data_IF_539945421433
#
_entry.id   IF_539945421433
#
_cell.length_a   1.000
_cell.length_b   1.000
_cell.length_c   1.000
_cell.angle_alpha   90.00
_cell.angle_beta   90.00
_cell.angle_gamma   90.00
#
_symmetry.space_group_name_H-M   'P 1'
#
loop_
_entity.id
_entity.type
_entity.pdbx_description
1 polymer ?
#
# COMPACT_ATOMS: atom_id res chain seq x y z
N UNK A 1 -27.97 -53.16 -33.74
CA UNK A 1 -28.07 -52.67 -32.88
C UNK A 1 -26.86 -52.27 -31.86
N UNK A 2 -26.15 -52.10 -33.19
CA UNK A 2 -24.92 -51.18 -33.25
C UNK A 2 -24.78 -49.30 -33.11
N UNK A 3 -26.22 -48.83 -33.84
CA UNK A 3 -26.10 -47.87 -34.59
C UNK A 3 -26.74 -46.61 -32.65
N UNK A 4 -27.50 -47.37 -32.04
CA UNK A 4 -28.09 -47.08 -30.90
C UNK A 4 -26.75 -46.92 -29.41
N UNK A 5 -26.09 -47.85 -29.06
CA UNK A 5 -24.90 -47.57 -28.40
C UNK A 5 -23.94 -47.15 -28.70
N UNK A 6 -23.61 -46.62 -29.91
CA UNK A 6 -22.75 -45.57 -30.19
C UNK A 6 -23.35 -44.03 -30.42
N UNK A 7 -24.89 -43.51 -30.54
CA UNK A 7 -24.84 -42.41 -30.19
C UNK A 7 -25.74 -42.50 -29.06
N UNK A 8 -25.58 -43.32 -27.64
CA UNK A 8 -25.70 -43.09 -26.84
C UNK A 8 -24.52 -42.84 -26.12
N UNK A 9 -22.99 -43.35 -26.28
CA UNK A 9 -21.78 -43.32 -26.27
C UNK A 9 -21.58 -41.86 -26.44
N UNK A 10 -21.50 -41.20 -27.84
CA UNK A 10 -21.39 -39.57 -28.44
C UNK A 10 -22.17 -38.91 -27.77
N UNK A 11 -23.35 -39.22 -27.15
CA UNK A 11 -23.47 -38.44 -26.40
C UNK A 11 -23.36 -37.99 -24.83
N UNK A 12 -23.08 -39.29 -24.43
CA UNK A 12 -22.76 -39.10 -23.08
C UNK A 12 -21.23 -38.76 -22.97
N UNK A 13 -19.99 -38.70 -23.94
CA UNK A 13 -19.32 -37.74 -24.69
C UNK A 13 -19.00 -36.41 -24.30
N UNK A 14 -20.05 -36.01 -25.18
CA UNK A 14 -20.36 -34.34 -25.21
C UNK A 14 -20.79 -33.85 -24.03
N UNK A 15 -22.02 -34.94 -23.09
CA UNK A 15 -22.12 -34.47 -21.87
C UNK A 15 -20.91 -33.97 -20.92
N UNK A 16 -20.22 -35.17 -20.76
CA UNK A 16 -18.30 -34.97 -20.15
C UNK A 16 -18.25 -33.77 -20.58
N UNK A 17 -17.70 -33.60 -21.79
CA UNK A 17 -16.90 -32.30 -22.30
C UNK A 17 -17.60 -31.38 -21.75
N UNK A 18 -19.00 -30.68 -21.91
CA UNK A 18 -19.55 -29.76 -21.02
C UNK A 18 -19.29 -29.84 -19.93
N UNK A 19 -19.41 -31.44 -19.01
CA UNK A 19 -19.35 -30.50 -17.83
C UNK A 19 -17.94 -29.96 -17.41
N UNK A 20 -17.10 -30.56 -17.88
CA UNK A 20 -15.74 -30.35 -17.69
C UNK A 20 -15.35 -28.66 -17.90
N UNK A 21 -16.07 -28.16 -19.31
CA UNK A 21 -16.21 -26.76 -19.58
C UNK A 21 -16.55 -26.07 -18.63
N UNK A 22 -17.93 -26.40 -18.10
CA UNK A 22 -18.18 -25.22 -17.34
C UNK A 22 -17.88 -25.53 -15.82
N UNK A 23 -17.00 -27.13 -14.95
CA UNK A 23 -16.40 -26.88 -14.38
C UNK A 23 -14.92 -26.13 -14.24
N UNK A 24 -14.70 -26.20 -15.32
CA UNK A 24 -13.08 -25.52 -15.38
C UNK A 24 -13.60 -23.55 -15.53
N UNK A 25 -14.56 -23.45 -16.21
CA UNK A 25 -14.60 -22.19 -16.55
C UNK A 25 -15.49 -21.10 -14.77
N UNK A 26 -16.08 -21.99 -14.20
CA UNK A 26 -16.21 -21.57 -12.93
C UNK A 26 -15.02 -21.48 -11.66
N UNK A 27 -14.11 -22.60 -11.93
CA UNK A 27 -12.85 -22.83 -10.93
C UNK A 27 -11.94 -21.26 -12.00
N UNK A 28 -11.87 -21.04 -12.98
CA UNK A 28 -11.03 -19.93 -13.34
C UNK A 28 -11.97 -18.64 -12.79
N UNK A 29 -13.05 -18.40 -12.55
CA UNK A 29 -13.58 -17.44 -12.35
C UNK A 29 -13.45 -17.47 -10.97
N UNK A 30 -13.79 -18.02 -10.16
CA UNK A 30 -13.50 -18.11 -8.84
C UNK A 30 -11.84 -17.72 -8.16
N UNK A 31 -10.89 -18.78 -9.05
CA UNK A 31 -9.57 -18.17 -8.83
C UNK A 31 -9.28 -17.09 -9.18
N UNK A 32 -9.53 -16.20 -9.88
CA UNK A 32 -9.39 -15.21 -10.96
C UNK A 32 -9.97 -14.30 -10.08
N UNK A 33 -11.18 -14.26 -9.49
CA UNK A 33 -12.16 -13.27 -8.60
C UNK A 33 -10.51 -13.05 -7.04
N UNK A 34 -10.18 -14.17 -6.49
CA UNK A 34 -9.16 -14.36 -5.56
C UNK A 34 -8.22 -13.62 -5.55
N UNK A 35 -7.47 -13.80 -6.99
CA UNK A 35 -6.29 -13.64 -7.10
C UNK A 35 -6.58 -11.75 -7.34
N UNK A 36 -7.78 -10.93 -8.23
CA UNK A 36 -8.00 -9.98 -8.18
C UNK A 36 -8.24 -9.05 -6.85
N UNK A 37 -8.76 -9.65 -5.98
CA UNK A 37 -8.49 -9.28 -4.58
C UNK A 37 -7.41 -9.07 -3.96
N UNK A 38 -6.79 -9.91 -3.90
CA UNK A 38 -5.39 -10.26 -3.37
C UNK A 38 -4.33 -9.34 -3.79
N UNK A 39 -4.74 -9.19 -5.44
CA UNK A 39 -3.62 -8.43 -5.69
C UNK A 39 -3.77 -6.59 -5.97
N UNK A 40 -4.97 -6.57 -5.29
CA UNK A 40 -5.79 -5.13 -5.28
C UNK A 40 -4.99 -4.85 -3.67
N UNK A 41 -5.17 -5.91 -2.72
CA UNK A 41 -5.14 -5.94 -1.14
C UNK A 41 -3.71 -5.61 -1.00
N UNK A 42 -2.87 -6.32 -1.68
CA UNK A 42 -1.28 -6.13 -1.67
C UNK A 42 -1.01 -5.19 -2.29
N UNK A 43 -1.14 -4.80 -3.57
CA UNK A 43 -1.20 -2.99 -3.94
C UNK A 43 -0.95 -2.37 -2.98
N UNK A 44 -2.33 -2.08 -2.61
CA UNK A 44 -2.38 -0.87 -1.60
C UNK A 44 -1.76 -1.30 -0.16
N UNK A 45 -1.49 -1.93 0.38
CA UNK A 45 -0.46 -2.77 1.21
C UNK A 45 0.99 -2.09 1.29
N UNK A 46 1.11 -2.44 -0.03
CA UNK A 46 2.85 -2.43 -1.02
C UNK A 46 2.85 -0.78 -0.76
N UNK A 47 1.71 -0.15 -1.71
CA UNK A 47 2.09 1.84 -2.01
C UNK A 47 1.44 2.28 -0.56
N UNK A 48 1.34 2.03 0.38
CA UNK A 48 1.10 2.41 2.27
C UNK A 48 2.68 2.24 2.44
N UNK A 49 3.38 0.62 1.97
CA UNK A 49 4.63 0.78 2.41
C UNK A 49 5.68 1.36 1.94
N UNK A 50 5.31 1.73 0.79
CA UNK A 50 6.40 2.44 0.24
C UNK A 50 5.99 4.00 0.34
N UNK A 51 4.80 4.72 0.51
CA UNK A 51 4.63 6.23 1.05
C UNK A 51 5.39 5.77 1.90
N UNK A 52 5.02 5.35 3.19
CA UNK A 52 5.99 5.44 4.33
C UNK A 52 7.38 5.39 4.34
N UNK A 53 7.87 5.34 3.18
CA UNK A 53 9.14 5.47 3.06
C UNK A 53 9.35 7.12 2.60
N UNK A 54 9.56 7.81 3.45
CA UNK A 54 9.87 9.10 3.00
C UNK A 54 11.82 9.42 2.90
N UNK A 55 11.85 8.95 1.81
CA UNK A 55 13.05 9.28 1.52
C UNK A 55 13.59 10.65 1.30
N UNK A 56 14.29 11.20 1.80
CA UNK A 56 15.16 13.01 1.30
C UNK A 56 14.94 12.85 -0.05
N UNK A 57 14.72 13.70 -0.86
CA UNK A 57 14.49 14.04 -2.58
C UNK A 57 16.01 14.42 -2.55
N UNK A 58 16.98 14.81 -1.57
CA UNK A 58 18.02 15.85 -1.98
C UNK A 58 19.35 14.23 -1.97
N UNK A 59 18.46 12.81 -1.52
CA UNK A 59 19.39 11.89 -1.74
C UNK A 59 20.56 11.57 -0.64
N UNK A 60 21.38 12.51 -0.20
CA UNK A 60 22.34 13.09 1.19
C UNK A 60 21.72 12.14 2.10
N UNK A 61 20.59 12.39 2.40
CA UNK A 61 20.22 11.57 3.82
C UNK A 61 19.62 12.74 4.25
N UNK A 62 19.62 14.27 3.67
CA UNK A 62 19.17 15.12 4.91
C UNK A 62 17.31 15.85 4.49
N UNK A 63 16.69 16.06 4.67
CA UNK A 63 15.34 16.65 4.24
C UNK A 63 15.69 18.03 4.69
N UNK A 64 15.22 18.74 3.50
CA UNK A 64 15.15 20.44 3.47
C UNK A 64 13.55 20.78 4.46
N UNK A 65 14.06 21.56 4.85
CA UNK A 65 12.74 22.00 5.94
C UNK A 65 11.14 22.59 4.98
N UNK A 66 11.62 22.46 3.82
CA UNK A 66 10.52 23.23 2.38
C UNK A 66 9.69 21.18 2.66
N UNK A 67 10.18 20.25 2.68
CA UNK A 67 10.38 18.38 2.43
C UNK A 67 9.65 17.99 3.91
N UNK A 68 10.44 18.71 4.53
CA UNK A 68 9.34 18.49 6.04
C UNK A 68 8.03 19.27 6.35
N UNK A 69 8.00 20.30 5.81
CA UNK A 69 6.94 20.98 6.10
C UNK A 69 5.57 19.99 4.84
N UNK A 70 6.11 19.73 3.83
CA UNK A 70 5.09 19.10 3.05
C UNK A 70 5.07 17.57 3.70
N UNK A 71 6.10 16.90 4.38
CA UNK A 71 5.44 15.59 4.63
C UNK A 71 4.01 16.04 5.59
N UNK A 72 4.64 16.66 6.66
CA UNK A 72 3.41 17.18 8.07
C UNK A 72 2.14 17.35 7.12
N UNK A 73 2.43 18.29 6.37
CA UNK A 73 1.08 18.81 5.52
C UNK A 73 0.19 17.30 4.78
N UNK A 74 1.21 16.17 3.82
CA UNK A 74 0.88 15.18 3.88
C UNK A 74 -0.21 13.89 4.88
N UNK A 75 0.12 13.78 6.05
CA UNK A 75 -0.46 13.24 7.15
C UNK A 75 -1.85 13.17 7.13
N UNK A 76 -1.91 11.66 6.75
CA UNK A 76 -3.41 11.46 6.64
C UNK A 76 -3.93 10.43 8.20
N UNK A 77 -5.32 10.40 8.30
CA UNK A 77 -5.00 9.61 9.28
C UNK A 77 -5.15 8.12 9.17
N UNK A 78 -4.81 7.58 10.36
CA UNK A 78 -3.27 6.59 10.56
C UNK A 78 -1.91 6.63 9.71
N UNK A 79 -1.78 7.68 9.28
CA UNK A 79 -0.07 7.57 9.31
C UNK A 79 0.67 7.49 10.21
N UNK A 80 2.23 7.49 10.39
CA UNK A 80 3.40 7.41 11.18
C UNK A 80 3.53 8.94 11.97
N UNK A 81 3.74 9.20 13.33
CA UNK A 81 3.89 10.28 13.92
C UNK A 81 5.17 11.03 12.98
N UNK A 82 5.15 12.26 12.93
CA UNK A 82 6.17 12.94 12.76
C UNK A 82 6.91 14.06 13.92
N UNK A 83 7.94 13.27 14.28
CA UNK A 83 8.56 14.55 15.21
C UNK A 83 9.60 15.40 14.77
N UNK A 84 9.74 16.88 14.66
CA UNK A 84 10.45 17.70 13.93
C UNK A 84 11.19 18.37 15.40
N UNK A 85 12.33 18.82 15.65
CA UNK A 85 12.73 19.13 16.58
C UNK A 85 12.29 18.97 18.02
N UNK A 86 11.50 17.79 18.33
CA UNK A 86 10.97 17.10 19.37
C UNK A 86 9.83 17.57 19.51
N UNK A 87 8.76 18.35 18.48
CA UNK A 87 7.64 18.64 18.38
C UNK A 87 6.99 17.26 17.63
N UNK A 88 5.84 16.93 18.50
CA UNK A 88 5.05 15.43 17.73
C UNK A 88 3.98 16.05 17.19
N UNK A 89 3.98 15.71 15.49
CA UNK A 89 2.79 15.99 14.67
C UNK A 89 1.82 14.58 14.68
N UNK A 90 1.05 14.49 14.51
CA UNK A 90 0.19 13.40 14.45
C UNK A 90 -0.97 14.32 13.70
N UNK A 91 -2.05 13.13 13.38
CA UNK A 91 -3.11 12.96 12.48
C UNK A 91 -4.46 13.31 13.32
N UNK A 92 -5.64 13.69 13.39
CA UNK A 92 -5.56 15.17 12.31
C UNK A 92 -4.60 16.49 12.65
N UNK A 93 -4.10 17.30 11.45
CA UNK A 93 -3.05 18.06 11.91
C UNK A 93 -3.66 19.48 11.95
N UNK A 94 -3.52 20.04 12.98
CA UNK A 94 -4.15 21.40 13.54
C UNK A 94 -3.36 22.34 12.66
N UNK A 95 -3.92 22.76 11.58
CA UNK A 95 -3.13 24.04 10.82
C UNK A 95 -3.21 25.53 11.26
N UNK A 96 -3.85 25.63 12.34
CA UNK A 96 -4.15 26.98 12.54
C UNK A 96 -2.60 26.88 13.85
N UNK A 97 -1.88 25.99 14.64
CA UNK A 97 -0.91 25.07 15.42
C UNK A 97 0.41 25.49 14.39
N UNK A 98 -0.19 24.90 13.36
CA UNK A 98 1.10 24.79 12.48
C UNK A 98 2.21 25.72 12.17
N UNK A 99 1.20 26.91 11.89
CA UNK A 99 1.97 28.57 11.29
C UNK A 99 2.25 29.14 12.50
N UNK A 100 3.76 29.11 12.76
CA UNK A 100 4.72 30.45 13.52
C UNK A 100 6.04 30.00 13.21
N UNK A 101 6.91 30.34 13.01
CA UNK A 101 8.24 29.98 13.79
C UNK A 101 9.32 29.33 14.01
N UNK A 102 8.58 27.76 13.94
CA UNK A 102 9.58 26.55 14.16
C UNK A 102 10.02 25.64 13.11
N UNK A 103 9.75 25.65 12.46
CA UNK A 103 10.21 24.74 10.80
C UNK A 103 10.79 26.34 10.09
N UNK A 104 11.98 26.20 10.19
CA UNK A 104 13.04 26.43 8.71
C UNK A 104 13.11 26.10 8.00
N UNK A 105 12.25 27.18 6.86
CA UNK A 105 12.49 26.28 5.36
C UNK A 105 13.41 26.05 5.05
N UNK A 106 13.84 26.56 5.07
CA UNK A 106 15.83 26.74 4.22
C UNK A 106 16.50 26.22 5.34
N UNK A 107 16.14 25.77 5.90
CA UNK A 107 17.12 24.63 7.44
C UNK A 107 17.14 23.32 6.53
N UNK A 108 18.11 22.65 6.91
CA UNK A 108 18.66 21.26 6.23
C UNK A 108 18.28 20.36 7.89
N UNK A 109 17.52 19.24 7.74
CA UNK A 109 17.21 18.08 8.96
C UNK A 109 17.75 17.25 8.78
N UNK A 110 18.57 16.23 9.48
CA UNK A 110 18.75 14.87 9.75
C UNK A 110 17.51 13.88 10.22
N UNK A 111 17.46 13.47 9.09
CA UNK A 111 15.86 12.04 9.12
C UNK A 111 16.23 10.47 9.81
N UNK A 112 16.09 10.20 10.49
CA UNK A 112 15.31 9.17 11.20
C UNK A 112 14.20 8.51 11.61
N UNK A 113 14.60 6.96 10.98
CA UNK A 113 13.11 6.42 11.13
C UNK A 113 12.78 5.54 12.17
N UNK A 114 11.55 5.21 13.30
CA UNK A 114 11.92 4.58 14.22
C UNK A 114 10.36 3.59 13.64
N UNK A 115 11.25 2.39 13.86
CA UNK A 115 10.15 1.02 12.71
C UNK A 115 9.83 0.54 14.24
N UNK A 116 8.80 -0.53 13.91
CA UNK A 116 8.21 -1.61 15.24
C UNK A 116 8.97 -2.59 14.96
N UNK A 117 8.88 -3.85 15.39
CA UNK A 117 9.43 -5.08 15.58
C UNK A 117 8.74 -5.61 14.30
N UNK A 118 8.05 -5.17 13.63
CA UNK A 118 7.40 -5.86 11.80
C UNK A 118 7.15 -4.92 10.64
N UNK A 119 8.76 -4.04 10.94
CA UNK A 119 9.16 -3.36 10.29
C UNK A 119 8.56 -1.81 9.39
N UNK A 120 7.22 -1.47 10.37
CA UNK A 120 6.05 -1.09 10.28
C UNK A 120 6.85 0.34 10.56
N UNK A 121 6.22 1.54 10.06
CA UNK A 121 6.98 3.20 10.61
C UNK A 121 6.10 3.62 11.49
N UNK A 122 6.35 4.03 12.59
CA UNK A 122 5.86 4.44 13.77
C UNK A 122 6.36 6.09 13.99
N UNK A 123 7.09 6.02 14.06
CA UNK A 123 7.45 7.36 13.77
C UNK A 123 8.73 8.18 13.36
N UNK A 124 8.82 9.45 12.37
CA UNK A 124 9.48 9.98 11.52
C UNK A 124 10.17 10.70 12.42
N UNK A 125 11.61 10.77 12.90
CA UNK A 125 12.30 11.83 13.81
C UNK A 125 13.06 12.95 12.88
N UNK A 126 12.50 13.80 12.72
CA UNK A 126 13.58 15.05 11.81
C UNK A 126 14.07 16.13 12.93
N UNK A 127 15.63 16.13 13.07
CA UNK A 127 16.24 17.30 13.39
C UNK A 127 16.95 18.09 12.84
N UNK A 128 16.90 19.63 13.43
CA UNK A 128 17.78 20.57 12.89
C UNK A 128 19.44 20.71 12.85
N UNK A 129 20.15 20.35 12.00
CA UNK A 129 21.75 20.50 11.66
C UNK A 129 22.48 21.28 12.07
#
# INVERSE_FOLDING_TARGET
MDYATRTMLEMSASCLLFLVAVVSGLWLFQNGATLADSAYFSGMTQDRTIRQTLSPLSGDGSMSGTEVFQAIARLEEGDAEIVVDGVRYASPVNREQWFSDRIQLHGRYSVSHERDTDGRLMCLIVVTR
#
